data_IF_052346372379
#
_entry.id   IF_052346372379
#
_cell.length_a   1.000
_cell.length_b   1.000
_cell.length_c   1.000
_cell.angle_alpha   90.00
_cell.angle_beta   90.00
_cell.angle_gamma   90.00
#
_symmetry.space_group_name_H-M   'P 1'
#
loop_
_entity.id
_entity.type
_entity.pdbx_description
1 polymer ?
#
# COMPACT_ATOMS: atom_id res chain seq x y z
N UNK A 1 -9.13 -10.12 13.44
CA UNK A 1 -10.06 -9.77 12.24
C UNK A 1 -11.65 -10.58 12.31
N UNK A 2 -12.70 -10.31 12.42
CA UNK A 2 -13.49 -11.40 12.18
C UNK A 2 -13.86 -11.92 10.52
N UNK A 3 -14.08 -12.89 10.26
CA UNK A 3 -14.32 -13.27 8.79
C UNK A 3 -15.47 -13.05 8.43
N UNK A 4 -15.52 -11.83 7.35
CA UNK A 4 -16.24 -11.63 6.42
C UNK A 4 -16.34 -11.86 5.15
N UNK A 5 -17.35 -11.67 4.58
CA UNK A 5 -18.14 -11.91 2.89
C UNK A 5 -17.64 -10.69 2.89
N UNK A 6 -17.48 -10.87 0.96
CA UNK A 6 -17.56 -9.90 -0.09
C UNK A 6 -16.06 -9.82 -0.37
N UNK A 7 -16.21 -9.09 -1.79
CA UNK A 7 -15.15 -8.93 -2.48
C UNK A 7 -15.18 -7.55 -3.02
N UNK A 8 -14.32 -6.72 -3.45
CA UNK A 8 -13.90 -5.37 -3.44
C UNK A 8 -12.16 -5.09 -3.27
N UNK A 9 -12.06 -4.22 -2.95
CA UNK A 9 -10.86 -3.25 -2.54
C UNK A 9 -10.26 -2.80 -1.49
N UNK A 10 -8.70 -3.02 -1.16
CA UNK A 10 -8.29 -2.82 -0.10
C UNK A 10 -7.20 -1.81 -0.38
N UNK A 11 -7.06 -0.69 0.42
CA UNK A 11 -5.95 -0.54 1.14
C UNK A 11 -5.22 -0.71 2.57
N UNK A 12 -3.54 -0.57 2.34
CA UNK A 12 -2.48 -0.93 3.35
C UNK A 12 -1.75 0.38 3.42
N UNK A 13 -1.52 1.13 4.61
CA UNK A 13 -0.93 1.82 5.49
C UNK A 13 -0.09 1.66 5.96
N UNK A 14 1.09 2.06 6.14
CA UNK A 14 2.01 2.21 7.00
C UNK A 14 2.07 3.40 7.89
N UNK A 15 2.74 2.60 8.97
CA UNK A 15 2.94 3.59 10.24
C UNK A 15 4.39 3.55 11.21
N UNK A 16 4.88 2.61 10.71
CA UNK A 16 6.71 2.19 11.86
C UNK A 16 7.65 3.33 10.85
N UNK A 17 8.54 3.05 11.82
CA UNK A 17 9.69 3.12 11.61
C UNK A 17 11.05 2.93 10.17
N UNK A 18 10.55 1.99 9.27
CA UNK A 18 11.21 1.75 8.40
C UNK A 18 12.02 2.64 7.87
N UNK A 19 13.53 3.16 7.33
CA UNK A 19 14.17 3.87 7.16
C UNK A 19 13.52 4.55 5.42
N UNK A 20 13.13 3.18 4.79
CA UNK A 20 13.15 3.59 3.34
C UNK A 20 11.47 4.45 3.20
N UNK A 21 10.48 4.02 4.16
CA UNK A 21 9.50 4.10 4.36
C UNK A 21 9.01 5.36 5.17
N UNK A 22 9.64 6.41 5.68
CA UNK A 22 9.72 7.08 6.77
C UNK A 22 8.63 8.80 5.55
N UNK A 23 8.64 8.68 4.39
CA UNK A 23 8.02 9.54 4.45
C UNK A 23 6.05 9.23 3.88
N UNK A 24 6.27 7.94 3.79
CA UNK A 24 4.79 7.55 3.72
C UNK A 24 4.08 7.49 4.84
N UNK A 25 4.84 7.00 6.10
CA UNK A 25 4.62 6.85 7.41
C UNK A 25 3.70 7.36 8.05
N UNK A 26 2.45 6.96 8.30
CA UNK A 26 1.38 8.17 9.14
C UNK A 26 0.87 8.78 8.56
N UNK A 27 0.60 9.25 6.86
CA UNK A 27 -0.05 9.24 5.78
C UNK A 27 -1.08 8.75 5.72
N UNK A 28 -2.06 9.69 4.77
CA UNK A 28 -3.23 8.96 4.03
C UNK A 28 -2.93 8.72 2.80
N UNK A 29 -1.38 8.67 2.19
CA UNK A 29 -1.42 7.81 1.15
C UNK A 29 -0.72 5.97 1.35
N UNK A 30 -1.82 5.19 1.12
CA UNK A 30 -1.47 3.90 1.17
C UNK A 30 0.33 3.17 0.49
N UNK A 31 0.53 2.31 1.27
CA UNK A 31 1.76 1.90 0.50
C UNK A 31 1.49 0.74 -0.17
N UNK A 32 0.31 0.05 -0.42
CA UNK A 32 -0.04 -1.14 -1.22
C UNK A 32 -1.58 -0.96 -1.47
N UNK A 33 -2.31 -1.07 -2.70
CA UNK A 33 -3.86 -1.15 -2.92
C UNK A 33 -3.72 -2.21 -3.30
N UNK A 34 -5.06 -3.13 -3.48
CA UNK A 34 -5.39 -4.29 -4.23
C UNK A 34 -6.60 -4.77 -4.09
N UNK A 35 -7.33 -5.66 -4.92
CA UNK A 35 -8.43 -6.00 -5.06
C UNK A 35 -8.98 -7.39 -4.44
N UNK A 36 -9.59 -8.05 -4.43
CA UNK A 36 -10.09 -9.10 -4.35
C UNK A 36 -11.20 -9.76 -5.04
N UNK A 37 -10.99 -10.43 -5.70
CA UNK A 37 -12.05 -10.55 -6.87
C UNK A 37 -13.21 -11.60 -6.16
N UNK A 38 -14.30 -11.56 -6.62
CA UNK A 38 -15.52 -12.60 -6.02
C UNK A 38 -15.17 -13.99 -6.64
N UNK A 39 -15.34 -15.05 -5.53
CA UNK A 39 -15.68 -16.26 -5.87
C UNK A 39 -16.20 -16.80 -7.32
N UNK A 40 -17.27 -16.20 -7.41
CA UNK A 40 -17.55 -16.27 -9.14
C UNK A 40 -18.41 -15.05 -9.59
N UNK A 41 -18.42 -14.61 -10.97
CA UNK A 41 -18.13 -13.68 -11.46
C UNK A 41 -19.45 -12.74 -12.00
N UNK A 42 -20.38 -13.94 -11.70
CA UNK A 42 -21.73 -13.31 -11.49
C UNK A 42 -22.48 -13.27 -9.76
N UNK A 43 -21.85 -13.21 -8.81
CA UNK A 43 -22.18 -12.84 -7.82
C UNK A 43 -22.77 -11.63 -7.41
N UNK A 44 -24.11 -12.08 -6.79
CA UNK A 44 -24.77 -10.28 -6.49
C UNK A 44 -24.75 -9.97 -5.27
N UNK A 45 -24.63 -11.20 -4.50
CA UNK A 45 -24.78 -10.92 -2.63
C UNK A 45 -23.10 -11.22 -2.33
N UNK A 46 -22.54 -9.89 -1.30
CA UNK A 46 -21.28 -10.61 -0.50
C UNK A 46 -21.29 -11.86 -0.32
N UNK A 47 -22.35 -13.02 0.03
CA UNK A 47 -22.15 -13.99 0.46
C UNK A 47 -21.85 -15.12 -0.84
N UNK A 48 -22.34 -14.65 -1.94
CA UNK A 48 -21.91 -15.43 -2.93
C UNK A 48 -20.54 -14.93 -3.40
N UNK A 49 -20.12 -13.84 -3.11
CA UNK A 49 -18.95 -13.45 -3.21
C UNK A 49 -17.67 -13.92 -2.70
N UNK A 50 -18.32 -14.57 -1.48
CA UNK A 50 -17.57 -15.20 -0.71
C UNK A 50 -16.26 -14.63 0.02
N UNK A 51 -15.80 -15.04 0.96
CA UNK A 51 -14.88 -14.34 1.64
C UNK A 51 -13.63 -13.86 1.08
N UNK A 52 -13.65 -13.17 0.23
CA UNK A 52 -12.26 -12.92 -0.09
C UNK A 52 -11.27 -11.99 -0.21
N UNK A 53 -11.91 -10.61 -0.05
CA UNK A 53 -11.26 -9.52 1.16
C UNK A 53 -10.64 -10.05 2.55
N UNK A 54 -11.38 -10.71 2.98
CA UNK A 54 -10.89 -11.09 4.37
C UNK A 54 -9.73 -12.05 4.28
N UNK A 55 -9.95 -12.96 3.34
CA UNK A 55 -8.39 -14.02 2.54
C UNK A 55 -7.34 -13.35 2.26
N UNK A 56 -7.66 -12.40 1.60
CA UNK A 56 -6.70 -11.70 0.93
C UNK A 56 -5.42 -10.70 2.35
N UNK A 57 -6.31 -10.23 3.05
CA UNK A 57 -5.86 -9.47 4.01
C UNK A 57 -5.19 -10.17 5.40
N UNK A 58 -5.57 -11.77 5.40
CA UNK A 58 -5.38 -12.45 6.38
C UNK A 58 -3.60 -12.92 5.80
N UNK A 59 -3.94 -13.27 4.01
CA UNK A 59 -2.34 -13.70 3.50
C UNK A 59 -1.41 -12.32 3.54
N UNK A 60 -1.81 -11.09 3.46
CA UNK A 60 -0.82 -9.74 3.54
C UNK A 60 -0.38 -9.66 4.74
N UNK A 61 -1.13 -10.03 5.65
CA UNK A 61 -0.48 -10.45 7.01
C UNK A 61 0.15 -11.30 7.59
N UNK A 62 0.15 -12.14 7.29
CA UNK A 62 1.06 -13.43 7.16
C UNK A 62 2.27 -13.49 6.79
N UNK A 63 2.22 -12.50 5.17
CA UNK A 63 3.21 -12.28 4.62
C UNK A 63 4.59 -11.53 5.81
N UNK A 64 3.59 -10.27 6.08
CA UNK A 64 4.17 -9.27 7.28
C UNK A 64 4.70 -10.07 8.23
N UNK A 65 4.43 -10.95 8.81
CA UNK A 65 4.69 -11.69 9.87
C UNK A 65 5.91 -12.82 9.40
N UNK A 66 6.12 -13.01 8.79
CA UNK A 66 6.82 -14.16 8.06
C UNK A 66 8.34 -13.45 7.75
N UNK A 67 8.59 -12.37 7.04
CA UNK A 67 9.47 -11.60 6.67
C UNK A 67 9.82 -10.58 8.36
N UNK A 68 9.09 -10.28 9.21
CA UNK A 68 9.31 -9.74 9.98
C UNK A 68 9.70 -10.28 11.31
N UNK A 69 9.37 -11.88 11.15
CA UNK A 69 9.86 -12.68 12.08
C UNK A 69 11.11 -13.06 11.79
N UNK A 70 11.26 -13.59 10.43
CA UNK A 70 12.92 -13.85 9.86
C UNK A 70 13.74 -12.87 10.15
N UNK A 71 13.77 -11.87 9.80
CA UNK A 71 14.54 -10.36 10.22
C UNK A 71 14.41 -10.24 11.93
N UNK A 72 13.67 -10.37 12.98
CA UNK A 72 13.73 -10.51 13.81
C UNK A 72 14.63 -11.45 14.49
N UNK A 73 14.76 -13.11 13.83
CA UNK A 73 15.25 -14.08 14.69
C UNK A 73 16.71 -14.00 14.22
N UNK A 74 17.19 -13.30 12.55
CA UNK A 74 18.30 -12.98 12.21
C UNK A 74 19.00 -11.94 12.60
N UNK A 75 18.40 -10.50 13.31
CA UNK A 75 19.12 -9.92 13.63
C UNK A 75 19.03 -8.55 13.05
N UNK A 76 18.54 -8.82 11.84
CA UNK A 76 18.50 -8.00 10.46
C UNK A 76 17.73 -6.70 11.25
N UNK A 77 18.07 -5.26 10.88
CA UNK A 77 17.35 -3.88 11.29
C UNK A 77 16.08 -3.66 10.71
N UNK A 78 15.32 -3.12 11.04
CA UNK A 78 14.13 -2.37 10.41
C UNK A 78 13.24 -3.48 9.96
N UNK A 79 13.35 -4.58 11.38
CA UNK A 79 12.13 -5.79 11.01
C UNK A 79 10.74 -4.97 11.08
N UNK A 80 10.08 -5.62 9.69
CA UNK A 80 8.61 -4.89 10.06
C UNK A 80 7.42 -5.71 11.00
N UNK A 81 6.82 -5.14 11.39
CA UNK A 81 5.98 -5.55 12.44
C UNK A 81 4.36 -5.50 11.68
N UNK A 82 3.35 -6.47 12.03
CA UNK A 82 2.41 -6.18 12.03
C UNK A 82 1.39 -4.99 12.29
N UNK A 83 1.78 -4.34 13.55
CA UNK A 83 1.21 -3.67 14.52
C UNK A 83 1.87 -2.10 13.77
N UNK A 84 2.50 -2.29 13.10
CA UNK A 84 2.98 -0.87 12.00
C UNK A 84 2.24 -0.55 10.89
N UNK A 85 0.92 -1.36 10.49
CA UNK A 85 -0.11 -0.84 9.89
C UNK A 85 -1.44 -1.52 10.00
N UNK A 86 -2.25 -0.45 9.35
CA UNK A 86 -3.44 -0.33 9.26
C UNK A 86 -3.78 -0.71 7.70
N UNK A 87 -5.28 -1.08 7.58
CA UNK A 87 -5.97 -1.21 6.48
C UNK A 87 -7.20 -0.99 6.25
N UNK A 88 -7.60 -0.34 5.33
CA UNK A 88 -9.19 0.16 4.91
C UNK A 88 -9.42 -0.64 3.69
N UNK A 89 -10.69 -1.71 3.77
CA UNK A 89 -11.29 -2.44 2.99
C UNK A 89 -12.75 -1.73 2.66
N UNK A 90 -13.15 -2.11 1.29
CA UNK A 90 -14.38 -1.97 1.22
C UNK A 90 -15.34 -2.46 0.10
N UNK A 91 -16.24 -3.59 0.63
CA UNK A 91 -17.12 -4.64 -0.38
C UNK A 91 -17.16 -3.69 -1.71
N UNK A 92 -17.41 -3.93 -2.60
CA UNK A 92 -17.99 -3.51 -4.10
C UNK A 92 -19.12 -4.36 -4.57
N UNK A 93 -19.83 -3.96 -5.16
CA UNK A 93 -20.58 -4.84 -6.34
C UNK A 93 -19.42 -5.49 -7.29
N UNK A 94 -19.84 -6.83 -7.96
CA UNK A 94 -19.04 -7.48 -8.59
C UNK A 94 -18.41 -6.64 -10.06
N UNK A 95 -17.26 -6.66 -10.30
CA UNK A 95 -16.66 -5.90 -11.53
C UNK A 95 -15.80 -4.46 -11.06
N UNK A 96 -16.95 -3.99 -9.86
CA UNK A 96 -16.51 -2.55 -9.56
C UNK A 96 -15.14 -2.57 -8.81
N UNK A 97 -14.56 -3.68 -8.33
CA UNK A 97 -13.26 -4.01 -7.69
C UNK A 97 -12.07 -3.16 -8.43
N UNK A 98 -12.41 -3.77 -9.83
CA UNK A 98 -11.42 -3.80 -10.64
C UNK A 98 -11.27 -2.40 -10.85
N UNK A 99 -12.00 -1.72 -11.11
CA UNK A 99 -11.97 -0.06 -11.30
C UNK A 99 -11.77 0.85 -10.19
N UNK A 100 -11.95 0.53 -9.38
CA UNK A 100 -11.65 1.18 -8.16
C UNK A 100 -10.07 0.89 -7.74
N UNK A 101 -9.53 -0.56 -8.15
CA UNK A 101 -8.46 -0.40 -7.75
C UNK A 101 -7.30 0.28 -8.54
N UNK A 102 -7.82 0.10 -9.82
CA UNK A 102 -6.65 1.24 -10.76
C UNK A 102 -7.49 2.54 -10.38
N UNK A 103 -8.25 2.57 -10.12
CA UNK A 103 -8.35 4.44 -9.87
C UNK A 103 -7.51 4.86 -8.53
N UNK A 104 -7.40 4.12 -7.27
CA UNK A 104 -6.70 4.35 -6.07
C UNK A 104 -5.10 4.70 -6.43
N UNK A 105 -5.01 3.03 -7.01
CA UNK A 105 -3.74 2.99 -7.89
C UNK A 105 -2.98 3.93 -8.37
N UNK A 106 -3.55 4.57 -9.44
CA UNK A 106 -3.91 6.12 -9.94
C UNK A 106 -3.30 7.31 -9.00
N UNK A 107 -4.52 7.46 -8.53
CA UNK A 107 -4.16 8.48 -7.46
C UNK A 107 -3.13 8.68 -6.25
N UNK A 108 -3.41 7.40 -5.37
CA UNK A 108 -1.92 7.61 -4.36
C UNK A 108 -0.43 6.78 -4.89
N UNK A 109 -0.21 6.51 -5.62
CA UNK A 109 0.69 5.48 -6.64
C UNK A 109 1.63 4.86 -5.37
N UNK A 110 1.02 3.81 -5.00
CA UNK A 110 1.55 3.04 -3.68
C UNK A 110 2.64 2.35 -3.92
N UNK A 111 3.63 2.96 -3.47
CA UNK A 111 5.30 1.91 -4.00
C UNK A 111 5.26 0.81 -4.16
N UNK A 112 4.61 -0.42 -2.98
CA UNK A 112 4.72 -1.47 -3.36
C UNK A 112 3.58 -2.28 -4.43
N UNK A 113 2.77 -1.11 -4.93
CA UNK A 113 1.92 -1.85 -6.55
C UNK A 113 3.17 -1.95 -7.61
N UNK A 114 3.06 -2.72 -8.35
CA UNK A 114 3.38 -3.33 -9.57
C UNK A 114 3.54 -2.28 -10.53
N UNK A 115 2.79 -1.30 -10.62
CA UNK A 115 2.80 -0.06 -11.33
C UNK A 115 3.98 1.02 -11.34
N UNK A 116 3.78 0.85 -9.99
CA UNK A 116 4.95 1.45 -10.02
C UNK A 116 6.65 1.71 -10.46
N UNK A 117 6.89 0.01 -10.55
CA UNK A 117 8.28 -0.62 -10.74
C UNK A 117 9.34 -0.30 -9.66
N UNK A 118 8.53 0.15 -8.38
CA UNK A 118 10.02 0.32 -7.37
C UNK A 118 10.06 -1.00 -6.75
N UNK A 119 9.19 -1.40 -5.24
CA UNK A 119 9.09 -2.23 -4.25
C UNK A 119 7.67 -3.22 -4.56
N UNK A 120 7.85 -3.97 -5.67
CA UNK A 120 6.90 -4.91 -6.24
C UNK A 120 6.86 -6.13 -5.61
N UNK A 121 6.19 -6.59 -5.11
CA UNK A 121 5.86 -8.44 -4.69
C UNK A 121 5.81 -9.05 -3.53
N UNK A 122 4.74 -8.24 -3.19
CA UNK A 122 3.94 -8.30 -1.73
C UNK A 122 3.07 -9.03 -2.24
N UNK A 123 2.37 -9.60 -2.91
CA UNK A 123 1.09 -10.45 -3.81
C UNK A 123 1.81 -11.59 -4.40
N UNK A 124 2.53 -11.80 -5.03
CA UNK A 124 3.94 -12.72 -5.25
C UNK A 124 3.30 -14.12 -4.33
N UNK A 125 2.27 -14.96 -4.61
CA UNK A 125 2.95 -16.28 -4.35
C UNK A 125 3.89 -17.14 -5.05
N UNK A 126 4.70 -17.56 -4.35
CA UNK A 126 5.90 -18.41 -4.86
C UNK A 126 5.11 -19.58 -6.35
N UNK A 127 5.54 -19.76 -7.33
CA UNK A 127 5.15 -20.79 -8.21
C UNK A 127 6.79 -21.66 -7.95
N UNK A 128 6.94 -22.68 -8.29
CA UNK A 128 8.17 -23.39 -7.93
C UNK A 128 9.19 -23.44 -8.77
N UNK A 129 10.69 -22.91 -8.52
CA UNK A 129 11.75 -22.19 -8.92
C UNK A 129 12.03 -22.75 -10.34
N UNK A 130 11.22 -23.92 -11.15
CA UNK A 130 11.69 -24.48 -11.68
C UNK A 130 10.79 -23.66 -13.35
N UNK A 131 9.67 -23.06 -13.10
CA UNK A 131 8.80 -22.41 -13.85
C UNK A 131 9.73 -21.24 -14.07
N UNK A 132 10.18 -20.73 -14.86
CA UNK A 132 10.83 -19.28 -15.89
C UNK A 132 12.14 -18.83 -14.47
N UNK A 133 13.33 -18.22 -15.54
CA UNK A 133 14.30 -17.20 -14.69
C UNK A 133 13.75 -16.37 -13.88
N UNK A 134 12.60 -16.05 -12.83
CA UNK A 134 12.09 -15.43 -11.93
C UNK A 134 13.20 -14.22 -11.24
N UNK A 135 13.74 -13.08 -11.24
CA UNK A 135 14.60 -12.58 -10.41
C UNK A 135 13.83 -12.49 -9.16
N UNK A 136 14.04 -12.39 -8.04
CA UNK A 136 14.18 -12.05 -6.68
C UNK A 136 13.37 -10.63 -6.77
N UNK A 137 12.16 -10.40 -6.15
CA UNK A 137 11.28 -9.57 -6.55
C UNK A 137 12.18 -8.11 -5.41
N UNK A 138 12.08 -7.07 -5.92
CA UNK A 138 12.42 -5.65 -4.43
C UNK A 138 11.64 -5.99 -3.43
N UNK A 139 10.41 -6.13 -3.48
CA UNK A 139 9.94 -6.06 -2.33
C UNK A 139 10.71 -7.52 -1.31
N UNK A 140 10.80 -8.85 -1.89
CA UNK A 140 11.70 -9.59 -1.23
C UNK A 140 13.38 -9.23 -0.93
N UNK A 141 13.91 -8.44 -1.75
CA UNK A 141 15.26 -8.13 -1.75
C UNK A 141 15.04 -6.86 -0.24
N UNK A 142 14.41 -6.01 -0.07
CA UNK A 142 13.88 -5.42 0.79
C UNK A 142 13.41 -5.77 2.24
N UNK A 143 12.73 -6.99 1.83
CA UNK A 143 12.16 -7.80 3.22
C UNK A 143 12.87 -9.71 3.33
N UNK A 144 13.32 -9.66 3.33
CA UNK A 144 13.89 -11.21 3.31
C UNK A 144 13.09 -12.05 3.90
N UNK A 145 12.82 -13.93 3.94
CA UNK A 145 12.28 -14.48 4.90
C UNK A 145 11.59 -15.63 4.17
N UNK A 146 11.05 -15.18 2.97
CA UNK A 146 10.01 -15.90 2.37
C UNK A 146 11.08 -17.49 1.64
N UNK A 147 10.71 -18.35 2.23
CA UNK A 147 11.19 -19.48 2.04
C UNK A 147 11.65 -19.79 0.41
N UNK A 148 10.76 -19.32 -0.45
CA UNK A 148 10.77 -19.80 -2.09
C UNK A 148 11.44 -18.40 -2.45
N UNK A 149 11.62 -16.87 -2.07
CA UNK A 149 12.77 -15.99 -2.31
C UNK A 149 14.02 -15.87 -1.82
N UNK A 150 14.17 -17.07 -1.01
CA UNK A 150 15.46 -16.83 -0.49
C UNK A 150 16.85 -18.39 -1.13
N UNK A 151 16.06 -18.75 -2.06
CA UNK A 151 16.77 -19.87 -2.99
C UNK A 151 17.55 -18.71 -3.24
N UNK A 152 19.19 -19.48 -3.04
CA UNK A 152 20.55 -18.87 -3.30
C UNK A 152 20.43 -18.59 -4.96
N UNK A 153 20.03 -19.58 -6.22
CA UNK A 153 20.07 -19.56 -7.47
C UNK A 153 18.89 -18.15 -8.08
N UNK A 154 18.09 -17.85 -7.23
CA UNK A 154 17.58 -16.28 -7.73
C UNK A 154 18.45 -15.02 -7.49
N UNK A 155 18.54 -14.53 -8.57
CA UNK A 155 19.08 -13.01 -8.61
C UNK A 155 18.37 -12.32 -8.10
N UNK A 156 19.29 -11.37 -7.80
CA UNK A 156 17.72 -9.93 -7.34
C UNK A 156 17.40 -8.75 -8.51
N UNK A 157 16.03 -8.90 -8.76
CA UNK A 157 15.71 -7.90 -9.60
C UNK A 157 16.51 -6.57 -9.37
N UNK A 158 16.76 -5.65 -8.31
CA UNK A 158 17.36 -4.49 -8.11
C UNK A 158 17.95 -4.29 -6.83
N UNK A 159 19.45 -3.75 -6.15
CA UNK A 159 19.74 -3.91 -4.94
C UNK A 159 19.24 -3.03 -3.81
N UNK A 160 19.12 -3.08 -2.98
CA UNK A 160 18.42 -2.10 -1.78
C UNK A 160 18.97 -1.20 -2.34
N UNK A 161 19.91 -0.41 -2.59
CA UNK A 161 20.34 1.21 -2.69
C UNK A 161 19.50 1.65 -3.68
N UNK A 162 19.20 1.00 -4.87
CA UNK A 162 18.33 1.09 -6.46
C UNK A 162 16.48 1.56 -5.77
N UNK A 163 16.76 0.55 -4.94
CA UNK A 163 15.04 0.17 -4.64
C UNK A 163 15.06 2.00 -3.40
N UNK A 164 15.96 1.78 -2.51
CA UNK A 164 16.07 3.43 -1.78
C UNK A 164 16.14 4.39 -2.22
N UNK A 165 16.66 4.43 -2.97
CA UNK A 165 16.84 5.71 -3.92
C UNK A 165 15.48 6.13 -5.06
N UNK A 166 15.27 4.89 -5.41
CA UNK A 166 13.83 5.06 -6.33
C UNK A 166 12.43 5.99 -5.74
N UNK A 167 12.50 5.07 -3.96
CA UNK A 167 11.54 5.42 -3.38
C UNK A 167 11.83 6.90 -2.84
N UNK A 168 12.40 7.33 -2.57
CA UNK A 168 12.91 8.74 -2.01
C UNK A 168 12.74 9.60 -3.61
N UNK A 169 12.76 9.68 -4.73
CA UNK A 169 12.89 10.02 -6.04
C UNK A 169 11.43 9.98 -6.20
N UNK A 170 10.29 9.06 -6.06
CA UNK A 170 9.12 8.93 -6.02
C UNK A 170 8.41 9.53 -5.34
N UNK A 171 8.65 9.36 -3.65
CA UNK A 171 8.15 10.71 -2.98
C UNK A 171 8.31 12.07 -3.48
N UNK A 172 9.62 12.23 -3.75
CA UNK A 172 9.96 14.00 -4.25
C UNK A 172 8.84 14.40 -5.09
N UNK A 173 8.83 13.73 -6.20
CA UNK A 173 7.77 13.83 -7.52
C UNK A 173 6.77 13.50 -6.95
N UNK A 174 5.96 12.73 -6.35
CA UNK A 174 4.59 12.65 -5.70
C UNK A 174 4.51 12.49 -4.49
N UNK A 175 4.45 13.72 -3.52
CA UNK A 175 4.82 14.06 -2.17
C UNK A 175 2.97 13.23 -1.66
N UNK A 176 3.30 12.21 -0.30
CA UNK A 176 2.28 11.84 0.10
C UNK A 176 1.16 12.51 0.34
N UNK A 177 0.24 12.12 0.18
CA UNK A 177 -1.26 12.78 0.63
C UNK A 177 -1.34 12.75 2.41
N UNK A 178 -1.47 13.84 2.82
CA UNK A 178 -1.51 13.90 4.65
C UNK A 178 -3.16 14.51 5.05
N UNK A 179 -3.66 14.80 4.55
CA UNK A 179 -4.93 15.53 4.76
C UNK A 179 -6.25 14.88 3.88
N UNK A 180 -7.07 14.03 4.86
CA UNK A 180 -7.84 13.08 3.90
C UNK A 180 -9.42 14.55 3.73
N UNK A 181 -9.41 15.76 4.09
CA UNK A 181 -10.32 16.46 3.94
C UNK A 181 -9.95 16.95 2.30
N UNK A 182 -8.79 17.48 1.57
CA UNK A 182 -7.92 17.30 0.66
C UNK A 182 -7.97 16.56 -0.11
N UNK A 183 -8.10 15.10 -0.18
CA UNK A 183 -8.28 14.10 -0.66
C UNK A 183 -9.63 14.12 -0.93
N UNK A 184 -10.95 14.06 -0.60
CA UNK A 184 -12.17 14.20 -0.81
C UNK A 184 -12.62 15.30 -2.19
N UNK A 185 -12.04 16.41 -1.44
CA UNK A 185 -12.41 17.58 -1.69
C UNK A 185 -11.80 17.15 -3.80
N UNK A 186 -10.58 16.66 -3.81
CA UNK A 186 -10.02 16.41 -5.29
C UNK A 186 -10.64 15.61 -5.87
N UNK A 187 -11.06 14.19 -5.67
CA UNK A 187 -12.44 13.31 -5.66
C UNK A 187 -13.20 14.26 -6.40
N UNK A 188 -14.13 14.60 -5.62
CA UNK A 188 -15.64 15.37 -6.02
C UNK A 188 -15.27 16.27 -6.95
N UNK A 189 -14.04 17.23 -7.27
CA UNK A 189 -13.48 18.05 -8.03
C UNK A 189 -13.66 17.35 -9.41
N UNK A 190 -12.72 16.56 -9.42
CA UNK A 190 -12.41 15.61 -10.33
C UNK A 190 -13.91 14.37 -11.33
N UNK A 191 -14.66 14.81 -10.14
CA UNK A 191 -16.08 14.08 -10.72
C UNK A 191 -17.07 15.23 -11.34
N UNK A 192 -16.58 16.27 -11.03
CA UNK A 192 -17.59 17.80 -11.46
C UNK A 192 -17.91 17.69 -12.61
N UNK A 193 -19.37 17.12 -13.29
CA UNK A 193 -19.46 17.30 -14.49
C UNK A 193 -20.14 18.25 -15.45
N UNK A 194 -19.93 19.53 -14.48
CA UNK A 194 -20.37 21.05 -14.73
C UNK A 194 -19.25 21.66 -16.10
N UNK A 195 -18.83 21.65 -17.19
CA UNK A 195 -18.58 22.59 -18.23
C UNK A 195 -18.30 23.57 -17.54
N UNK A 196 -18.87 24.31 -17.24
CA UNK A 196 -19.07 25.91 -16.42
C UNK A 196 -17.97 26.02 -14.92
N UNK A 197 -18.19 24.56 -14.34
CA UNK A 197 -17.11 25.43 -13.44
C UNK A 197 -16.14 24.80 -13.84
N UNK A 198 -14.58 25.59 -14.30
CA UNK A 198 -13.37 25.86 -14.32
C UNK A 198 -12.93 24.69 -13.12
N UNK A 199 -11.64 24.02 -12.90
CA UNK A 199 -10.58 23.78 -12.13
C UNK A 199 -9.95 24.86 -11.46
N UNK A 200 -10.74 25.73 -10.53
CA UNK A 200 -9.70 26.92 -10.03
C UNK A 200 -10.81 27.66 -8.92
N UNK A 201 -10.87 26.95 -8.07
CA UNK A 201 -10.25 27.31 -7.10
C UNK A 201 -8.77 26.91 -5.88
N UNK A 202 -7.57 27.71 -6.32
CA UNK A 202 -6.20 27.30 -5.59
C UNK A 202 -6.68 27.71 -4.02
N UNK A 203 -6.87 26.63 -3.68
CA UNK A 203 -7.16 26.65 -2.07
C UNK A 203 -5.92 27.01 -1.13
N UNK A 204 -5.77 27.56 -0.47
CA UNK A 204 -4.95 27.99 0.03
C UNK A 204 -3.93 26.65 0.88
N UNK A 205 -2.69 26.63 0.59
CA UNK A 205 -1.92 25.48 1.16
C UNK A 205 -2.01 25.06 2.90
N UNK A 206 -2.98 24.68 3.50
CA UNK A 206 -3.08 24.24 4.91
C UNK A 206 -1.88 23.23 5.04
N UNK A 207 -1.47 22.77 4.28
CA UNK A 207 -0.16 21.60 5.33
C UNK A 207 0.65 22.40 6.18
N UNK A 208 1.08 23.51 6.17
CA UNK A 208 1.74 24.81 6.91
C UNK A 208 1.18 24.26 8.26
N UNK A 209 -0.10 24.67 8.11
CA UNK A 209 -0.78 24.45 9.64
C UNK A 209 -1.14 23.08 10.45
N UNK A 210 -1.02 22.31 9.76
CA UNK A 210 -0.80 20.44 10.57
C UNK A 210 0.53 20.64 10.76
N UNK A 211 1.71 21.48 10.46
CA UNK A 211 3.04 20.97 11.14
C UNK A 211 3.29 22.48 12.47
N UNK A 212 2.84 23.35 12.36
CA UNK A 212 2.74 23.84 13.46
C UNK A 212 1.77 24.32 15.07
N UNK A 213 0.64 23.28 14.66
CA UNK A 213 0.00 22.63 16.08
C UNK A 213 1.13 21.50 17.58
N UNK A 214 2.22 21.45 16.38
CA UNK A 214 3.20 20.39 17.65
C UNK A 214 4.13 21.48 18.60
N UNK A 215 4.53 22.07 18.24
CA UNK A 215 5.20 23.18 18.87
C UNK A 215 4.59 23.09 20.64
N UNK A 216 5.16 23.29 21.76
CA UNK A 216 5.46 23.87 23.32
C UNK A 216 4.98 24.52 23.32
N UNK A 217 4.09 24.93 23.97
CA UNK A 217 3.89 26.40 25.47
C UNK A 217 5.16 26.35 26.23
N UNK A 218 5.46 27.42 26.20
CA UNK A 218 6.31 27.46 27.43
C UNK A 218 5.91 27.91 28.97
N UNK A 219 6.10 27.46 29.50
CA UNK A 219 5.58 27.73 31.35
C UNK A 219 5.80 28.82 31.55
N UNK A 220 4.81 29.37 32.44
CA UNK A 220 4.07 30.82 32.63
C UNK A 220 5.01 30.50 34.40
N UNK A 221 5.04 31.68 34.30
CA UNK A 221 6.44 32.10 35.92
C UNK A 221 5.01 31.71 36.76
#
# INVERSE_FOLDING_TARGET
MARTYGSGVYAIYYHGDHPAYAAVSGTETPIYVGKADPKSADARTSREQGPQLYSRLVDHRRMIKTVGGYAADQGLPHSLKVDDFTCHRLVCATNAQLVAERHLIRTFRPIWNNEMGICWGISKHGDAATTRANKRSPWDVMHPGRNWAMAESLEDKMSPDVITTRIAEHFAANPPHRSRARIVRGFLSDFAQNAAMTPSEVVDDDDAVAATVSGELPPTE
#
